data_IF_818552038000
#
_entry.id   IF_818552038000
#
_cell.length_a   1.000
_cell.length_b   1.000
_cell.length_c   1.000
_cell.angle_alpha   90.00
_cell.angle_beta   90.00
_cell.angle_gamma   90.00
#
_symmetry.space_group_name_H-M   'P 1'
#
loop_
_entity.id
_entity.type
_entity.pdbx_description
1 polymer ?
#
# COMPACT_ATOMS: atom_id res chain seq x y z
N UNK A 1 -5.78 1.31 31.64
CA UNK A 1 -4.44 1.30 31.30
C UNK A 1 -3.57 2.83 31.42
N UNK A 2 -3.19 3.89 31.92
CA UNK A 2 -2.60 4.81 31.97
C UNK A 2 -1.06 4.66 31.09
N UNK A 3 -1.69 4.61 29.67
CA UNK A 3 -0.37 5.56 28.60
C UNK A 3 -0.50 6.67 28.37
N UNK A 4 -0.20 7.36 29.64
CA UNK A 4 0.03 9.14 29.66
C UNK A 4 1.16 9.11 30.83
N UNK A 5 1.94 10.22 30.61
CA UNK A 5 2.90 10.58 31.70
C UNK A 5 2.22 11.29 32.40
N UNK A 6 2.19 11.47 33.78
CA UNK A 6 1.61 11.92 34.85
C UNK A 6 2.06 13.26 35.20
N UNK A 7 3.20 13.36 34.54
CA UNK A 7 3.79 15.06 34.35
C UNK A 7 4.48 15.58 32.92
N UNK A 8 4.36 16.49 32.31
CA UNK A 8 4.79 17.19 31.23
C UNK A 8 6.12 16.87 31.07
N UNK A 9 7.10 16.19 30.89
CA UNK A 9 8.38 16.03 30.55
C UNK A 9 8.68 15.77 29.18
N UNK A 10 8.98 16.83 28.75
CA UNK A 10 9.61 17.13 27.12
C UNK A 10 10.98 16.80 27.27
N UNK A 11 11.82 16.26 26.84
CA UNK A 11 12.92 15.90 26.85
C UNK A 11 13.61 16.91 24.99
N UNK A 12 13.87 18.01 25.25
CA UNK A 12 13.97 19.17 23.90
C UNK A 12 14.90 18.26 23.45
N UNK A 13 16.70 17.81 23.86
CA UNK A 13 17.46 17.72 22.74
C UNK A 13 16.86 15.87 22.58
N UNK A 14 16.18 15.27 23.20
CA UNK A 14 15.68 13.51 22.20
C UNK A 14 14.55 14.63 21.26
N UNK A 15 13.76 15.12 21.50
CA UNK A 15 12.64 15.54 20.23
C UNK A 15 14.02 16.24 19.35
N UNK A 16 14.79 17.00 19.40
CA UNK A 16 15.51 17.70 18.35
C UNK A 16 16.05 16.47 17.38
N UNK A 17 16.52 15.30 17.90
CA UNK A 17 17.61 14.63 17.62
C UNK A 17 16.47 13.35 16.78
N UNK A 18 15.52 13.06 17.00
CA UNK A 18 14.75 12.49 16.68
C UNK A 18 13.84 13.21 15.00
N UNK A 19 13.45 14.59 15.24
CA UNK A 19 13.19 15.33 14.13
C UNK A 19 14.12 15.56 13.48
N UNK A 20 15.36 15.47 13.64
CA UNK A 20 16.48 15.95 12.53
C UNK A 20 17.02 14.14 11.91
N UNK A 21 16.58 13.25 12.33
CA UNK A 21 16.61 11.52 11.87
C UNK A 21 16.11 11.32 11.44
N UNK A 22 14.59 11.81 11.09
CA UNK A 22 13.15 11.13 10.50
C UNK A 22 13.09 11.82 9.50
N UNK A 23 11.78 11.09 8.21
CA UNK A 23 11.88 11.33 7.04
C UNK A 23 10.97 12.94 7.17
N UNK A 24 11.16 13.72 6.24
CA UNK A 24 10.20 14.84 6.39
C UNK A 24 9.66 14.99 5.85
N UNK A 25 8.00 15.62 6.89
CA UNK A 25 7.19 15.61 6.51
C UNK A 25 5.92 15.28 5.31
N UNK A 26 6.72 16.19 4.23
CA UNK A 26 5.97 15.50 3.31
C UNK A 26 6.03 14.45 2.69
N UNK A 27 7.27 13.13 3.10
CA UNK A 27 7.34 12.15 2.49
C UNK A 27 6.66 11.27 3.63
N UNK A 28 6.49 11.34 4.92
CA UNK A 28 5.52 11.06 5.84
C UNK A 28 4.11 10.89 5.02
N UNK A 29 3.57 12.19 4.60
CA UNK A 29 2.29 12.53 4.24
C UNK A 29 1.96 11.36 2.61
N UNK A 30 3.02 11.67 1.65
CA UNK A 30 2.94 10.66 0.46
C UNK A 30 2.95 8.81 1.05
N UNK A 31 3.53 8.74 2.49
CA UNK A 31 3.31 7.34 2.56
C UNK A 31 2.02 7.08 3.25
N UNK A 32 1.66 7.79 3.84
CA UNK A 32 0.31 8.07 4.55
C UNK A 32 -0.71 7.70 3.39
N UNK A 33 -0.83 8.41 2.43
CA UNK A 33 -1.36 8.01 1.23
C UNK A 33 -1.22 7.07 0.53
N UNK A 34 0.02 6.43 0.19
CA UNK A 34 -0.24 4.79 0.12
C UNK A 34 -0.45 3.59 0.77
N UNK A 35 -0.39 4.14 2.24
CA UNK A 35 -0.87 3.07 3.21
C UNK A 35 -2.90 3.03 3.41
N UNK A 36 -3.12 4.71 2.88
CA UNK A 36 -4.49 5.04 2.99
C UNK A 36 -4.95 3.79 1.50
N UNK A 37 -4.34 4.11 0.75
CA UNK A 37 -4.92 3.08 0.04
C UNK A 37 -5.14 2.02 -0.39
N UNK A 38 -3.99 1.19 0.51
CA UNK A 38 -3.76 -0.13 0.44
C UNK A 38 -4.62 -1.03 1.73
N UNK A 39 -5.02 0.33 2.55
CA UNK A 39 -5.91 -0.40 3.76
C UNK A 39 -7.30 -0.59 3.08
N UNK A 40 -7.64 -0.32 2.06
CA UNK A 40 -8.87 -0.88 1.61
C UNK A 40 -8.83 -2.24 0.67
N UNK A 41 -9.54 -3.35 0.91
CA UNK A 41 -9.75 -4.39 0.89
C UNK A 41 -9.59 -4.91 -0.53
N UNK A 42 -10.56 -4.31 -1.29
CA UNK A 42 -10.53 -4.27 -2.46
C UNK A 42 -9.26 -4.36 -3.11
N UNK A 43 -9.06 -3.14 -3.36
CA UNK A 43 -7.12 -2.52 -3.92
C UNK A 43 -6.38 -3.45 -2.99
N UNK A 44 -6.08 -4.10 -2.19
CA UNK A 44 -5.29 -4.82 -1.55
C UNK A 44 -5.11 -6.10 -2.10
N UNK A 45 -6.53 -6.65 -2.15
CA UNK A 45 -6.23 -8.09 -3.34
C UNK A 45 -6.00 -8.03 -4.78
N UNK A 46 -6.05 -6.62 -5.16
CA UNK A 46 -5.75 -6.42 -6.46
C UNK A 46 -3.80 -6.63 -6.25
N UNK A 47 -3.32 -6.12 -5.69
CA UNK A 47 -2.17 -5.46 -5.10
C UNK A 47 -1.69 -6.92 -4.80
N UNK A 48 -2.58 -7.91 -4.34
CA UNK A 48 -1.50 -9.59 -3.79
C UNK A 48 -1.87 -10.23 -5.16
N UNK A 49 -2.67 -10.12 -6.04
CA UNK A 49 -3.15 -10.89 -6.88
C UNK A 49 -1.78 -10.41 -8.03
N UNK A 50 -1.81 -9.09 -8.20
CA UNK A 50 -0.33 -8.66 -8.77
C UNK A 50 1.01 -8.81 -8.84
N UNK A 51 1.16 -9.05 -7.24
CA UNK A 51 2.11 -9.28 -6.67
C UNK A 51 2.36 -11.49 -7.55
N UNK A 52 1.85 -11.67 -7.75
CA UNK A 52 2.08 -13.32 -7.81
C UNK A 52 2.09 -13.23 -9.57
N UNK A 53 1.21 -12.53 -10.91
CA UNK A 53 1.01 -12.51 -11.88
C UNK A 53 0.52 -11.33 -12.58
N UNK A 54 0.99 -10.85 -13.57
CA UNK A 54 0.54 -9.84 -14.21
C UNK A 54 -0.98 -9.97 -14.74
N UNK A 55 -1.97 -9.09 -14.92
CA UNK A 55 -3.40 -9.70 -15.43
C UNK A 55 -4.17 -8.26 -15.77
N UNK A 56 -5.39 -8.89 -16.53
CA UNK A 56 -5.79 -7.85 -17.20
C UNK A 56 -7.05 -7.46 -16.34
N UNK A 57 -7.77 -6.43 -16.50
CA UNK A 57 -8.81 -6.03 -16.04
C UNK A 57 -10.22 -7.10 -15.87
N UNK A 58 -10.36 -8.39 -16.67
CA UNK A 58 -11.34 -8.78 -16.35
C UNK A 58 -10.90 -10.30 -15.67
N UNK A 59 -9.56 -10.33 -15.88
CA UNK A 59 -8.62 -11.18 -14.72
C UNK A 59 -9.09 -10.74 -13.44
N UNK A 60 -9.01 -9.71 -12.83
CA UNK A 60 -9.05 -9.27 -12.06
C UNK A 60 -10.45 -9.04 -11.59
N UNK A 61 -11.44 -8.76 -11.76
CA UNK A 61 -12.37 -8.44 -11.37
C UNK A 61 -12.96 -10.03 -10.95
N UNK A 62 -12.69 -11.10 -12.20
CA UNK A 62 -13.23 -12.25 -11.66
C UNK A 62 -12.52 -12.74 -10.49
N UNK A 63 -11.18 -12.33 -10.27
CA UNK A 63 -10.72 -12.77 -8.56
C UNK A 63 -11.02 -12.14 -7.58
N UNK A 64 -10.93 -11.16 -7.33
CA UNK A 64 -11.82 -10.28 -6.41
C UNK A 64 -13.10 -10.13 -6.11
N UNK A 65 -13.72 -10.67 -7.38
CA UNK A 65 -15.37 -11.01 -7.32
C UNK A 65 -16.19 -9.00 -7.34
N UNK A 66 -15.57 -8.57 -7.97
CA UNK A 66 -16.08 -7.07 -8.11
C UNK A 66 -17.07 -6.61 -9.68
N UNK A 67 -17.13 -5.93 -9.81
CA UNK A 67 -17.29 -5.31 -11.43
C UNK A 67 -15.85 -4.91 -12.30
N UNK A 68 -16.19 -5.25 -13.68
CA UNK A 68 -14.82 -4.35 -14.13
C UNK A 68 -14.91 -2.47 -13.88
N UNK A 69 -15.47 -2.11 -13.51
CA UNK A 69 -15.80 -0.68 -13.52
C UNK A 69 -14.98 -0.37 -12.05
N UNK A 70 -15.15 -1.10 -11.13
CA UNK A 70 -14.81 -0.65 -9.69
C UNK A 70 -13.01 -1.13 -9.91
N UNK A 71 -12.82 -2.90 -10.60
CA UNK A 71 -11.55 -2.78 -10.80
C UNK A 71 -10.65 -1.64 -11.91
N UNK A 72 -11.52 -1.35 -12.57
CA UNK A 72 -10.80 -0.01 -12.97
C UNK A 72 -10.80 1.04 -12.42
N UNK A 73 -11.60 1.45 -11.44
CA UNK A 73 -11.31 2.69 -10.21
C UNK A 73 -10.65 2.42 -9.58
N UNK A 74 -10.14 1.52 -8.78
CA UNK A 74 -9.04 0.88 -8.25
C UNK A 74 -7.45 1.10 -8.78
N UNK A 75 -7.47 0.41 -10.09
CA UNK A 75 -6.27 0.75 -10.75
C UNK A 75 -5.84 2.01 -10.67
N UNK A 76 -7.02 2.83 -11.46
CA UNK A 76 -6.87 3.93 -11.57
C UNK A 76 -6.44 4.74 -10.19
N UNK A 77 -6.65 4.52 -8.98
CA UNK A 77 -6.12 4.72 -8.02
C UNK A 77 -4.50 4.42 -7.37
N UNK A 78 -4.48 3.26 -7.47
CA UNK A 78 -3.33 2.43 -7.58
C UNK A 78 -1.87 3.27 -8.77
N UNK A 79 -2.32 3.61 -10.10
CA UNK A 79 -1.37 4.27 -10.61
C UNK A 79 -1.49 5.51 -10.38
N UNK A 80 -2.07 6.40 -9.46
CA UNK A 80 -1.86 7.60 -9.95
C UNK A 80 -0.99 7.58 -8.64
N UNK A 81 -0.60 6.71 -7.51
CA UNK A 81 -0.11 6.43 -6.41
C UNK A 81 1.46 5.76 -6.79
N UNK A 82 1.92 5.39 -8.22
CA UNK A 82 2.53 4.34 -8.71
C UNK A 82 2.89 3.33 -8.01
N UNK A 83 1.72 2.68 -7.74
CA UNK A 83 1.97 1.33 -7.05
C UNK A 83 1.33 -0.10 -7.95
N UNK A 84 0.88 0.26 -9.51
CA UNK A 84 0.71 -0.57 -10.40
C UNK A 84 1.04 0.06 -11.78
N UNK A 85 1.74 -0.44 -12.66
CA UNK A 85 1.69 0.26 -14.14
C UNK A 85 0.97 -0.99 -15.28
N UNK A 86 0.92 -0.47 -16.39
CA UNK A 86 0.29 -1.59 -17.36
C UNK A 86 0.81 -1.00 -18.62
N UNK A 87 0.79 -2.41 -19.53
CA UNK A 87 1.13 -2.23 -20.84
C UNK A 87 0.33 -2.71 -21.61
N UNK A 88 -0.22 -2.72 -23.01
CA UNK A 88 -1.05 -3.01 -23.95
C UNK A 88 -0.54 -4.29 -24.59
N UNK A 89 -1.40 -5.36 -25.12
CA UNK A 89 -1.34 -6.57 -25.80
C UNK A 89 -2.07 -6.41 -26.70
N UNK A 90 -2.13 -5.74 -27.87
CA UNK A 90 -3.70 -5.56 -29.20
C UNK A 90 -4.24 -4.49 -28.15
N UNK A 91 -5.31 -5.07 -28.16
CA UNK A 91 -6.72 -4.45 -27.75
C UNK A 91 -6.98 -4.84 -26.14
N UNK A 92 -5.97 -5.46 -25.28
CA UNK A 92 -5.94 -5.93 -23.99
C UNK A 92 -4.57 -5.14 -23.29
N UNK A 93 -5.48 -4.42 -22.12
CA UNK A 93 -4.14 -3.70 -20.88
C UNK A 93 -3.85 -4.89 -20.18
N UNK A 94 -3.24 -5.20 -19.72
CA UNK A 94 -2.18 -5.97 -18.87
C UNK A 94 -1.48 -4.69 -17.78
N UNK A 95 -1.98 -5.08 -16.38
CA UNK A 95 -1.52 -4.56 -15.22
C UNK A 95 -0.08 -5.10 -14.23
N UNK A 96 0.28 -4.85 -13.69
CA UNK A 96 1.50 -5.61 -12.83
C UNK A 96 2.17 -4.48 -11.83
N UNK A 97 2.69 -4.82 -11.03
CA UNK A 97 3.19 -3.97 -9.60
C UNK A 97 3.88 -2.95 -10.34
N UNK A 98 3.75 -1.79 -10.19
CA UNK A 98 5.44 -0.58 -10.68
C UNK A 98 6.77 -1.02 -10.10
N UNK A 99 6.91 -1.65 -8.89
CA UNK A 99 8.03 -1.95 -8.60
C UNK A 99 8.43 -3.00 -7.68
N UNK A 100 9.60 -3.77 -7.13
CA UNK A 100 9.62 -4.73 -6.05
C UNK A 100 9.46 -4.46 -4.43
N UNK A 101 9.35 -3.20 -4.27
CA UNK A 101 9.14 -2.25 -3.05
C UNK A 101 7.34 -2.41 -2.50
N UNK A 102 6.96 -2.78 -3.66
CA UNK A 102 5.21 -2.77 -3.23
C UNK A 102 5.17 -3.97 -3.18
N UNK A 103 6.00 -5.18 -3.80
CA UNK A 103 5.86 -6.31 -3.56
C UNK A 103 6.40 -6.52 -2.25
N UNK A 104 7.31 -6.23 -1.74
CA UNK A 104 7.72 -6.78 -0.69
C UNK A 104 7.04 -6.44 0.65
N UNK A 105 6.64 -5.29 0.22
CA UNK A 105 5.48 -4.38 1.54
C UNK A 105 4.00 -5.17 1.97
N UNK A 106 3.48 -5.81 0.30
CA UNK A 106 2.53 -6.57 0.79
C UNK A 106 3.05 -7.77 1.57
N UNK A 107 4.35 -8.50 1.16
CA UNK A 107 4.48 -9.80 1.93
C UNK A 107 5.06 -9.56 3.25
N UNK A 108 5.99 -8.33 3.61
CA UNK A 108 6.01 -8.38 5.17
C UNK A 108 4.75 -7.73 5.89
N UNK A 109 3.90 -7.11 4.91
CA UNK A 109 2.50 -6.64 5.90
C UNK A 109 1.78 -8.31 6.22
N UNK A 110 1.70 -9.58 5.24
CA UNK A 110 1.26 -10.87 5.24
C UNK A 110 2.37 -11.33 6.39
N UNK A 111 3.79 -11.33 6.59
CA UNK A 111 4.11 -12.02 7.52
C UNK A 111 3.89 -11.40 8.64
N UNK A 112 3.79 -10.15 9.19
CA UNK A 112 3.65 -9.68 10.40
C UNK A 112 2.07 -10.00 11.10
N UNK A 113 0.94 -10.14 9.39
CA UNK A 113 0.02 -11.15 10.43
C UNK A 113 -0.20 -12.08 10.69
N UNK A 114 0.72 -12.96 10.41
CA UNK A 114 0.90 -14.21 10.60
C UNK A 114 1.64 -14.79 11.70
N UNK A 115 2.72 -13.93 12.10
CA UNK A 115 3.19 -13.65 13.55
C UNK A 115 2.74 -12.95 14.73
N UNK A 116 1.39 -12.04 14.33
CA UNK A 116 0.92 -11.70 15.37
C UNK A 116 -0.18 -13.42 15.93
N UNK A 117 -0.50 -13.82 14.67
CA UNK A 117 -1.63 -14.86 14.58
C UNK A 117 -0.37 -16.47 15.73
N UNK A 118 0.41 -16.04 16.30
CA UNK A 118 1.15 -17.09 17.17
C UNK A 118 1.28 -16.19 19.00
#
# INVERSE_FOLDING_TARGET
>A
MADVCEVACVDAEKVARVRAAGPAPATLLALAETFKALGDPTRLRIVAALAQEELCVCDLATLVDVSESAVSHSLRTLRQLRLVQYRKVGKIAYYSLDDAHVARLVAEGLGHIDEVGR
#
